data_IF_016579026106
#
_entry.id   IF_016579026106
#
_cell.length_a   1.000
_cell.length_b   1.000
_cell.length_c   1.000
_cell.angle_alpha   90.00
_cell.angle_beta   90.00
_cell.angle_gamma   90.00
#
_symmetry.space_group_name_H-M   'P 1'
#
loop_
_entity.id
_entity.type
_entity.pdbx_description
1 polymer ?
#
# COMPACT_ATOMS: atom_id res chain seq x y z
N UNK A 1 32.25 -6.55 -0.70
CA UNK A 1 30.97 -6.57 0.36
C UNK A 1 30.29 -5.77 -1.08
N UNK A 2 29.09 -6.88 -1.05
CA UNK A 2 27.99 -6.41 -1.54
C UNK A 2 27.00 -5.78 -0.76
N UNK A 3 26.81 -4.18 -1.04
CA UNK A 3 25.93 -3.66 -0.28
C UNK A 3 24.75 -4.23 0.04
N UNK A 4 24.66 -4.60 1.64
CA UNK A 4 23.49 -5.29 1.98
C UNK A 4 22.20 -4.48 1.81
N UNK A 5 21.79 -3.35 0.92
CA UNK A 5 21.33 -2.05 1.28
C UNK A 5 20.01 -2.07 -0.21
N UNK A 6 19.32 -1.67 -0.39
CA UNK A 6 18.62 -1.09 -1.61
C UNK A 6 18.16 0.53 -1.47
N UNK A 7 18.98 1.17 -2.02
CA UNK A 7 18.47 2.88 -1.84
C UNK A 7 17.51 2.96 -2.30
N UNK A 8 16.35 3.69 -2.36
CA UNK A 8 14.68 3.79 -2.20
C UNK A 8 15.16 5.58 -2.61
N UNK A 9 15.21 5.71 -3.95
CA UNK A 9 15.51 7.17 -4.67
C UNK A 9 14.36 7.60 -5.05
N UNK A 10 14.14 8.87 -4.72
CA UNK A 10 13.01 9.86 -5.79
C UNK A 10 12.96 11.40 -5.35
N UNK A 11 12.27 11.96 -5.91
CA UNK A 11 11.99 12.97 -5.67
C UNK A 11 11.32 13.45 -4.12
N UNK A 12 11.27 14.89 -3.75
CA UNK A 12 10.35 15.29 -2.67
C UNK A 12 9.14 15.71 -3.48
N UNK A 13 7.84 16.04 -2.07
CA UNK A 13 6.49 16.66 -2.32
C UNK A 13 7.01 17.89 -3.10
N UNK A 14 7.97 18.48 -2.47
CA UNK A 14 8.85 20.03 -3.12
C UNK A 14 9.12 20.07 -4.70
N UNK A 15 9.65 19.39 -4.95
CA UNK A 15 10.43 19.13 -6.28
C UNK A 15 9.51 18.35 -7.30
N UNK A 16 7.75 18.19 -6.92
CA UNK A 16 6.60 18.46 -7.85
C UNK A 16 5.62 19.51 -7.57
N UNK A 17 6.42 20.48 -6.80
CA UNK A 17 5.17 21.70 -6.87
C UNK A 17 4.82 21.98 -5.74
N UNK A 18 4.78 21.21 -5.01
CA UNK A 18 3.92 21.30 -3.06
C UNK A 18 4.90 21.96 -2.26
N UNK A 19 4.15 23.58 -2.17
CA UNK A 19 4.71 23.97 -0.87
C UNK A 19 5.25 23.30 0.18
N UNK A 20 6.45 24.38 0.67
CA UNK A 20 7.91 23.36 0.97
C UNK A 20 7.11 23.72 2.71
N UNK A 21 6.66 24.65 2.94
CA UNK A 21 6.04 24.51 4.49
C UNK A 21 4.37 23.34 4.59
N UNK A 22 3.60 23.00 3.40
CA UNK A 22 3.33 21.67 2.99
C UNK A 22 3.75 20.71 4.61
N UNK A 23 2.84 20.05 5.03
CA UNK A 23 3.38 18.70 5.88
C UNK A 23 3.97 17.55 4.69
N UNK A 24 5.22 16.83 5.37
CA UNK A 24 6.42 16.19 4.48
C UNK A 24 6.43 16.73 3.48
N UNK A 25 6.61 17.48 2.90
CA UNK A 25 7.06 18.88 1.83
C UNK A 25 8.01 17.91 1.33
N UNK A 26 9.23 17.89 2.27
CA UNK A 26 10.78 17.31 2.05
C UNK A 26 10.84 15.94 2.62
N UNK A 27 10.07 15.25 2.60
CA UNK A 27 10.04 13.32 2.42
C UNK A 27 10.14 12.96 1.09
N UNK A 28 11.24 11.75 0.30
CA UNK A 28 11.55 11.34 -0.33
C UNK A 28 10.35 10.73 -1.01
N UNK A 29 9.61 10.45 -2.27
CA UNK A 29 8.37 9.62 -2.30
C UNK A 29 9.37 8.88 -3.84
N UNK A 30 8.88 7.58 -3.56
CA UNK A 30 9.44 6.65 -4.69
C UNK A 30 8.53 5.77 -4.89
N UNK A 31 7.03 4.89 -4.10
CA UNK A 31 6.28 4.10 -4.11
C UNK A 31 5.18 4.70 -5.02
N UNK A 32 4.76 3.95 -6.44
CA UNK A 32 3.49 4.23 -7.33
C UNK A 32 2.50 3.50 -6.85
N UNK A 33 2.55 2.84 -6.00
CA UNK A 33 1.28 1.70 -5.54
C UNK A 33 1.57 1.38 -3.79
N UNK A 34 0.92 0.84 -3.25
CA UNK A 34 0.60 0.05 -2.36
C UNK A 34 0.11 -1.53 -1.90
N UNK A 35 0.43 -2.19 -0.86
CA UNK A 35 0.28 -3.63 -1.03
C UNK A 35 -0.02 -3.82 0.32
N UNK A 36 -0.40 -5.47 0.70
CA UNK A 36 -0.40 -5.95 2.29
C UNK A 36 -0.45 -6.97 1.89
N UNK A 37 0.45 -7.93 2.98
CA UNK A 37 0.24 -9.41 3.17
C UNK A 37 -0.65 -9.93 3.46
N UNK A 38 -1.63 -11.51 2.91
CA UNK A 38 -2.52 -12.01 3.52
C UNK A 38 -2.05 -13.57 3.91
N UNK A 39 -0.81 -13.84 3.11
CA UNK A 39 -0.11 -14.69 3.58
C UNK A 39 1.10 -14.62 3.49
N UNK A 40 2.29 -15.30 4.06
CA UNK A 40 3.56 -15.45 4.52
C UNK A 40 4.30 -14.90 3.00
N UNK A 41 3.86 -15.11 2.03
CA UNK A 41 4.11 -14.98 0.23
C UNK A 41 3.25 -14.53 -0.34
N UNK A 42 1.75 -14.20 -0.06
CA UNK A 42 0.99 -13.23 -0.83
C UNK A 42 0.64 -11.74 -0.08
N UNK A 43 0.39 -10.97 -1.52
CA UNK A 43 0.52 -9.53 -1.34
C UNK A 43 -0.95 -9.23 -2.42
N UNK A 44 -1.56 -8.66 -1.71
CA UNK A 44 -3.03 -7.73 -2.27
C UNK A 44 -2.79 -6.41 -2.91
N UNK A 45 -2.74 -6.12 -3.87
CA UNK A 45 -2.65 -4.79 -4.23
C UNK A 45 -3.64 -4.47 -5.19
N UNK A 46 -3.61 -3.25 -5.90
CA UNK A 46 -4.98 -2.80 -7.25
C UNK A 46 -4.27 -3.50 -8.58
N UNK A 47 -5.30 -3.82 -9.05
CA UNK A 47 -4.90 -4.42 -9.84
C UNK A 47 -4.47 -3.53 -11.50
N UNK A 48 -4.49 -2.59 -10.96
CA UNK A 48 -4.27 -1.54 -11.76
C UNK A 48 -2.83 -1.17 -11.61
N UNK A 49 -1.99 -1.68 -10.37
CA UNK A 49 -1.06 -1.61 -10.04
C UNK A 49 0.46 -2.77 -10.70
N UNK A 50 -1.10 -3.94 -11.07
CA UNK A 50 0.01 -5.01 -11.91
C UNK A 50 -0.83 -5.41 -13.00
N UNK A 51 0.23 -4.39 -14.12
CA UNK A 51 -0.40 -4.87 -15.79
C UNK A 51 -0.42 -6.26 -16.48
N UNK A 52 0.45 -7.21 -15.29
CA UNK A 52 0.57 -8.54 -15.95
C UNK A 52 1.79 -9.49 -15.18
N UNK A 53 2.44 -10.48 -15.65
CA UNK A 53 3.25 -11.18 -15.23
C UNK A 53 4.67 -10.50 -16.08
N UNK A 54 4.50 -9.54 -16.93
CA UNK A 54 6.33 -9.20 -16.99
C UNK A 54 6.18 -7.76 -16.48
N UNK A 55 5.06 -7.27 -15.84
CA UNK A 55 4.88 -5.65 -15.17
C UNK A 55 5.15 -5.95 -13.61
N UNK A 56 4.34 -7.07 -13.34
CA UNK A 56 4.76 -7.95 -11.93
C UNK A 56 6.39 -8.25 -11.68
N UNK A 57 7.02 -9.19 -12.61
CA UNK A 57 8.53 -9.16 -12.16
C UNK A 57 9.48 -7.78 -12.39
N UNK A 58 9.10 -6.73 -12.59
CA UNK A 58 9.96 -5.70 -12.73
C UNK A 58 9.90 -4.74 -11.54
N UNK A 59 8.49 -4.93 -10.92
CA UNK A 59 8.36 -3.94 -9.43
C UNK A 59 9.02 -4.76 -8.77
N UNK A 60 9.34 -3.93 -7.62
CA UNK A 60 10.04 -4.53 -6.41
C UNK A 60 9.05 -3.95 -4.88
N UNK A 61 8.64 -4.69 -4.34
CA UNK A 61 7.75 -4.79 -3.21
C UNK A 61 8.71 -4.53 -1.74
N UNK A 62 8.70 -3.34 -1.16
CA UNK A 62 9.21 -2.47 -0.48
C UNK A 62 8.84 -2.72 0.75
N UNK A 63 8.95 -3.68 1.87
CA UNK A 63 8.91 -3.18 3.15
C UNK A 63 9.62 -2.40 4.25
N UNK A 64 9.38 -1.71 4.84
CA UNK A 64 10.01 -0.85 5.90
C UNK A 64 10.50 0.77 5.03
N UNK A 65 9.75 0.84 4.23
CA UNK A 65 9.90 2.18 3.67
C UNK A 65 9.12 3.32 4.31
N UNK A 66 9.67 3.50 5.19
CA UNK A 66 8.83 4.55 7.21
C UNK A 66 9.78 5.75 7.03
N UNK A 67 9.32 6.19 8.19
CA UNK A 67 10.37 7.31 8.98
C UNK A 67 10.91 6.62 9.91
N UNK A 68 12.16 6.63 10.61
CA UNK A 68 12.24 6.17 11.98
C UNK A 68 11.94 7.15 13.21
N UNK A 69 12.30 6.55 14.37
CA UNK A 69 11.89 6.96 15.93
C UNK A 69 12.46 8.64 15.54
N UNK A 70 13.39 9.08 15.31
CA UNK A 70 13.70 10.81 14.88
C UNK A 70 13.23 11.31 13.65
N UNK A 71 12.21 10.92 12.97
CA UNK A 71 10.83 11.65 11.74
C UNK A 71 12.23 11.14 10.74
N UNK A 72 13.68 10.37 10.27
CA UNK A 72 14.37 10.59 9.69
C UNK A 72 13.41 9.89 8.26
N UNK A 73 13.62 9.37 7.07
CA UNK A 73 13.52 8.80 6.16
C UNK A 73 14.00 7.75 6.09
N UNK A 74 13.77 6.49 5.90
CA UNK A 74 14.43 5.14 5.56
C UNK A 74 14.66 5.12 4.22
N UNK A 75 16.49 5.35 3.79
CA UNK A 75 16.19 5.02 2.13
C UNK A 75 16.82 4.29 1.75
N UNK A 76 17.45 3.45 3.11
CA UNK A 76 18.23 2.29 2.64
C UNK A 76 17.91 1.28 3.44
N UNK A 77 16.49 0.07 2.59
CA UNK A 77 16.32 -1.04 2.93
C UNK A 77 16.56 -2.00 3.09
N UNK A 78 17.17 -2.87 3.92
CA UNK A 78 17.66 -3.98 4.01
C UNK A 78 17.43 -4.58 2.68
N UNK A 79 17.88 -5.49 1.87
CA UNK A 79 17.99 -6.45 0.77
C UNK A 79 17.22 -7.55 0.59
N UNK A 80 16.81 -8.04 2.42
CA UNK A 80 15.65 -8.87 3.07
C UNK A 80 14.37 -8.46 3.03
N UNK A 81 14.13 -6.97 3.14
CA UNK A 81 12.75 -6.68 3.00
C UNK A 81 12.22 -5.87 1.34
N UNK A 82 13.51 -6.31 0.54
CA UNK A 82 13.19 -6.22 -1.14
C UNK A 82 12.30 -7.31 -1.63
N UNK A 83 11.56 -7.70 -1.95
CA UNK A 83 10.38 -8.97 -2.57
C UNK A 83 10.58 -8.21 -4.01
N UNK A 84 10.61 -9.35 -4.84
CA UNK A 84 9.88 -9.50 -6.06
C UNK A 84 8.64 -10.40 -6.56
N UNK A 85 7.94 -9.87 -7.33
CA UNK A 85 6.79 -10.74 -7.76
C UNK A 85 7.13 -11.36 -8.79
N UNK A 86 6.41 -12.63 -8.46
CA UNK A 86 6.61 -13.91 -9.41
C UNK A 86 5.58 -14.56 -10.31
N UNK A 87 4.55 -14.07 -9.73
CA UNK A 87 3.06 -14.99 -10.27
C UNK A 87 2.18 -13.84 -9.92
N UNK A 88 1.03 -13.64 -11.01
CA UNK A 88 0.01 -12.88 -10.36
C UNK A 88 -1.11 -14.24 -10.50
N UNK A 89 -1.90 -14.32 -9.10
CA UNK A 89 -2.29 -15.53 -9.14
C UNK A 89 -3.73 -14.82 -9.67
N UNK A 90 -4.10 -13.62 -8.98
CA UNK A 90 -6.01 -13.21 -9.57
C UNK A 90 -5.85 -11.65 -9.72
N UNK A 91 -6.49 -10.91 -10.49
CA UNK A 91 -6.39 -9.83 -11.12
C UNK A 91 -7.56 -9.18 -11.80
N UNK A 92 -8.40 -8.61 -11.59
CA UNK A 92 -9.22 -7.87 -11.88
C UNK A 92 -9.32 -6.42 -11.81
N UNK A 93 -9.40 -5.97 -12.93
CA UNK A 93 -9.48 -4.40 -13.18
C UNK A 93 -10.87 -4.23 -14.13
N UNK A 94 -11.74 -4.15 -14.01
CA UNK A 94 -12.96 -3.89 -14.69
C UNK A 94 -13.83 -2.55 -13.99
N UNK A 95 -14.42 -1.68 -15.18
CA UNK A 95 -15.02 -0.57 -15.04
C UNK A 95 -16.73 -0.68 -15.34
N UNK A 96 -16.91 -1.89 -15.35
CA UNK A 96 -18.11 -2.59 -15.13
C UNK A 96 -18.77 -3.39 -13.81
N UNK A 97 -17.72 -4.02 -13.55
CA UNK A 97 -17.73 -4.15 -12.08
C UNK A 97 -17.41 -3.41 -10.85
N UNK A 98 -16.18 -2.57 -11.12
CA UNK A 98 -16.32 -1.52 -10.16
C UNK A 98 -15.04 -2.03 -9.66
N UNK A 99 -14.22 -3.80 -9.82
CA UNK A 99 -13.18 -4.43 -9.08
C UNK A 99 -11.77 -4.06 -9.75
N UNK A 100 -10.68 -4.08 -9.02
CA UNK A 100 -9.68 -3.36 -9.05
C UNK A 100 -8.90 -3.54 -7.98
N UNK A 101 -8.50 -5.51 -7.90
CA UNK A 101 -7.51 -5.65 -6.77
C UNK A 101 -6.46 -6.71 -7.72
N UNK A 102 -5.32 -7.25 -7.11
CA UNK A 102 -4.32 -8.48 -7.82
C UNK A 102 -4.34 -8.77 -6.03
N UNK A 103 -3.96 -10.35 -6.31
CA UNK A 103 -3.54 -11.13 -5.51
C UNK A 103 -2.11 -11.88 -6.43
N UNK A 104 -0.48 -11.35 -5.76
CA UNK A 104 0.14 -11.91 -6.35
C UNK A 104 0.76 -12.59 -5.26
N UNK A 105 2.31 -13.58 -5.59
CA UNK A 105 3.19 -13.89 -5.01
C UNK A 105 4.46 -13.44 -4.99
N UNK A 106 5.27 -13.74 -4.01
CA UNK A 106 6.65 -13.01 -3.91
C UNK A 106 7.15 -14.15 -4.06
N UNK A 107 8.40 -13.90 -4.39
CA UNK A 107 9.50 -14.70 -4.36
C UNK A 107 10.31 -15.52 -3.21
N UNK A 108 9.34 -14.89 -2.23
CA UNK A 108 9.96 -15.78 -1.18
C UNK A 108 8.61 -15.48 0.36
N UNK A 109 8.76 -16.09 0.81
CA UNK A 109 7.85 -15.85 2.61
C UNK A 109 8.69 -14.31 2.84
N UNK A 110 7.68 -13.53 3.50
CA UNK A 110 8.06 -12.25 4.56
C UNK A 110 8.25 -12.66 5.53
N UNK A 111 9.41 -12.82 6.20
CA UNK A 111 9.78 -12.72 7.51
C UNK A 111 9.53 -12.10 8.68
N UNK A 112 9.39 -11.77 9.50
CA UNK A 112 9.45 -10.71 10.79
C UNK A 112 7.70 -9.94 10.47
N UNK A 113 7.06 -9.99 10.06
CA UNK A 113 5.50 -9.73 9.62
C UNK A 113 4.32 -11.01 9.74
N UNK A 114 3.03 -9.96 10.43
CA UNK A 114 2.26 -11.37 10.48
C UNK A 114 1.63 -10.51 8.87
N UNK A 115 0.97 -11.54 8.26
CA UNK A 115 -0.37 -11.37 7.30
C UNK A 115 -1.70 -10.61 7.69
N UNK A 116 -2.24 -9.85 7.42
CA UNK A 116 -3.55 -9.38 7.93
C UNK A 116 -4.87 -10.04 7.67
N UNK A 117 -5.58 -10.02 9.07
CA UNK A 117 -6.45 -10.82 8.33
C UNK A 117 -7.90 -10.03 7.51
N UNK A 118 -8.28 -10.38 6.79
CA UNK A 118 -9.51 -10.33 5.62
C UNK A 118 -10.73 -10.53 6.01
N UNK A 119 -12.02 -9.38 5.86
CA UNK A 119 -12.98 -9.84 6.24
C UNK A 119 -13.50 -10.58 4.86
N UNK A 120 -14.24 -12.00 5.56
CA UNK A 120 -14.06 -13.07 4.88
C UNK A 120 -15.81 -13.35 4.24
N UNK A 121 -16.87 -12.61 5.26
CA UNK A 121 -17.98 -12.28 5.50
C UNK A 121 -18.73 -10.98 5.41
N UNK A 122 -19.67 -10.90 4.92
CA UNK A 122 -20.95 -9.52 5.42
C UNK A 122 -20.13 -8.57 4.53
N UNK A 123 -21.10 -7.40 5.16
CA UNK A 123 -20.57 -5.90 4.85
C UNK A 123 -19.60 -5.53 6.26
N UNK A 124 -18.86 -4.23 5.78
CA UNK A 124 -18.65 -3.98 6.88
C UNK A 124 -19.53 -2.70 7.69
N UNK A 125 -19.36 -1.99 8.90
CA UNK A 125 -20.91 -1.60 9.04
C UNK A 125 -20.81 0.17 8.46
N UNK A 126 -22.49 0.48 8.30
CA UNK A 126 -22.28 2.10 8.02
C UNK A 126 -21.66 2.66 9.29
N UNK A 127 -20.89 3.49 8.90
CA UNK A 127 -20.40 4.93 9.87
C UNK A 127 -19.14 3.83 10.31
N UNK A 128 -18.90 2.63 10.42
CA UNK A 128 -18.02 2.27 10.79
C UNK A 128 -16.79 3.31 10.94
N UNK A 129 -15.64 3.02 11.52
CA UNK A 129 -14.59 3.85 11.71
C UNK A 129 -13.28 3.34 11.15
N UNK A 130 -12.26 3.93 10.15
CA UNK A 130 -11.42 3.75 9.49
C UNK A 130 -10.27 4.24 9.45
N UNK A 131 -9.20 3.26 9.43
CA UNK A 131 -7.94 3.32 9.39
C UNK A 131 -7.19 2.79 8.04
N UNK A 132 -6.54 3.91 7.11
CA UNK A 132 -5.70 3.46 6.07
C UNK A 132 -4.19 3.15 6.37
N UNK A 133 -3.55 2.26 6.06
CA UNK A 133 -1.98 2.46 5.94
C UNK A 133 -1.35 2.23 4.70
N UNK A 134 -0.88 3.29 4.12
CA UNK A 134 -0.10 3.02 2.94
C UNK A 134 1.12 3.91 2.55
N UNK A 135 1.23 4.36 1.00
CA UNK A 135 1.89 5.29 0.70
C UNK A 135 1.43 6.92 0.00
N UNK A 136 0.86 7.53 0.52
CA UNK A 136 -0.01 8.60 0.10
C UNK A 136 1.19 9.42 -0.85
N UNK A 137 0.76 9.68 -1.87
CA UNK A 137 1.70 10.59 -2.90
C UNK A 137 3.01 9.76 -2.98
N UNK A 138 3.32 8.86 -3.23
CA UNK A 138 5.11 8.09 -2.81
C UNK A 138 5.73 8.39 -1.57
N UNK A 139 4.90 8.63 -0.34
CA UNK A 139 5.44 8.89 0.34
C UNK A 139 5.92 8.11 1.83
N UNK A 140 7.13 7.59 2.26
CA UNK A 140 7.08 6.74 3.45
C UNK A 140 5.94 6.43 4.16
N UNK A 141 5.71 4.91 4.29
CA UNK A 141 4.51 4.60 5.07
C UNK A 141 3.91 6.16 6.02
N UNK A 142 2.54 6.11 5.45
CA UNK A 142 1.33 6.92 6.05
C UNK A 142 0.43 5.89 7.13
N UNK A 143 -0.01 6.23 8.20
CA UNK A 143 -1.27 5.60 9.28
C UNK A 143 -2.61 6.99 8.74
N UNK A 144 -3.87 6.72 8.18
CA UNK A 144 -4.43 8.06 8.43
C UNK A 144 -5.83 7.45 9.28
N UNK A 145 -5.84 8.07 9.97
CA UNK A 145 -7.37 7.50 10.50
C UNK A 145 -8.73 8.68 10.86
N UNK A 146 -9.51 8.54 11.90
CA UNK A 146 -10.55 9.51 11.83
C UNK A 146 -11.78 9.59 10.52
N UNK A 147 -11.46 8.61 9.74
CA UNK A 147 -12.36 8.53 8.60
C UNK A 147 -13.68 7.57 8.93
N UNK A 148 -14.55 7.38 8.12
CA UNK A 148 -15.60 6.73 8.26
C UNK A 148 -16.31 6.21 6.81
N UNK A 149 -17.04 5.12 7.24
CA UNK A 149 -17.75 4.95 6.03
C UNK A 149 -19.24 5.66 5.83
N UNK A 150 -19.72 6.25 4.45
CA UNK A 150 -19.97 7.02 4.21
C UNK A 150 -21.19 7.01 3.50
N UNK A 151 -21.54 5.64 2.90
CA UNK A 151 -22.19 5.05 1.68
C UNK A 151 -21.75 3.68 1.64
N UNK A 152 -22.63 2.72 1.81
CA UNK A 152 -22.60 1.17 1.56
C UNK A 152 -23.32 0.17 0.78
N UNK A 153 -24.01 1.29 0.03
CA UNK A 153 -25.31 0.39 -0.90
C UNK A 153 -24.74 -0.49 -1.74
N UNK A 154 -23.06 -0.19 -2.20
CA UNK A 154 -22.52 -0.84 -3.29
C UNK A 154 -22.26 -2.16 -3.32
N UNK A 155 -22.29 -3.57 -4.04
CA UNK A 155 -21.91 -4.49 -4.02
C UNK A 155 -20.04 -5.18 -3.95
N UNK A 156 -19.85 -3.69 -4.82
CA UNK A 156 -18.62 -4.03 -4.78
C UNK A 156 -17.39 -3.20 -4.04
N UNK A 157 -17.97 -2.02 -3.40
CA UNK A 157 -17.04 -0.92 -2.85
C UNK A 157 -18.03 -0.66 -1.95
N UNK A 158 -17.82 0.76 -1.51
CA UNK A 158 -18.25 2.09 -0.14
C UNK A 158 -17.50 3.10 -0.52
N UNK A 159 -18.27 3.92 0.01
CA UNK A 159 -17.22 5.15 -0.04
C UNK A 159 -17.73 5.83 1.53
N UNK A 160 -16.41 6.53 1.21
CA UNK A 160 -15.20 7.00 2.78
C UNK A 160 -14.69 8.56 2.95
N UNK A 161 -14.84 8.98 3.82
CA UNK A 161 -13.89 10.45 3.75
C UNK A 161 -12.44 10.29 4.31
N UNK A 162 -11.54 9.07 3.51
CA UNK A 162 -10.24 8.68 3.99
C UNK A 162 -9.70 10.04 3.54
N UNK A 163 -8.21 10.25 4.15
CA UNK A 163 -7.38 10.80 3.47
C UNK A 163 -6.09 9.70 2.91
N UNK A 164 -7.11 9.44 1.21
CA UNK A 164 -6.42 8.89 0.12
C UNK A 164 -5.78 9.51 -0.85
N UNK A 165 -4.62 9.59 -1.58
CA UNK A 165 -4.11 10.38 -2.66
C UNK A 165 -3.27 9.30 -3.61
N UNK A 166 -2.83 9.35 -4.71
CA UNK A 166 -2.28 8.69 -5.62
C UNK A 166 -1.15 7.94 -4.85
N UNK A 167 -0.84 6.65 -5.16
CA UNK A 167 -0.01 6.14 -4.27
C UNK A 167 -0.58 5.13 -3.32
N UNK A 168 -1.68 5.53 -2.84
CA UNK A 168 -2.44 4.63 -1.81
C UNK A 168 -3.43 3.31 -2.49
N UNK A 169 -3.35 3.49 -3.69
CA UNK A 169 -3.82 2.25 -5.05
C UNK A 169 -3.14 0.98 -3.99
N UNK A 170 -4.10 0.18 -3.60
CA UNK A 170 -3.82 -1.34 -3.00
C UNK A 170 -3.76 -0.98 -1.54
N UNK A 171 -3.37 -0.27 -1.02
CA UNK A 171 -3.49 0.03 0.54
C UNK A 171 -4.25 -0.84 1.26
N UNK A 172 -3.85 -0.93 2.58
CA UNK A 172 -4.88 -2.11 3.65
C UNK A 172 -5.90 -0.82 4.09
N UNK A 173 -7.31 -0.88 4.05
CA UNK A 173 -8.25 -0.27 5.27
C UNK A 173 -8.90 -1.05 6.19
N UNK A 174 -8.07 -0.60 7.29
CA UNK A 174 -8.93 -1.48 8.06
C UNK A 174 -10.49 -0.90 8.81
N UNK A 175 -10.94 -1.57 9.61
CA UNK A 175 -12.01 -1.19 10.64
C UNK A 175 -11.38 -0.63 11.93
N UNK A 176 -11.14 0.29 12.53
CA UNK A 176 -10.38 0.71 13.66
C UNK A 176 -11.10 -0.13 14.74
N UNK A 177 -11.85 -0.48 15.12
CA UNK A 177 -12.54 -1.36 16.24
C UNK A 177 -12.06 -2.65 16.16
N UNK A 178 -12.51 -3.22 14.97
CA UNK A 178 -12.29 -4.89 14.73
C UNK A 178 -10.66 -5.14 14.17
N UNK A 179 -9.84 -4.11 13.58
CA UNK A 179 -8.76 -4.41 12.67
C UNK A 179 -8.67 -5.12 11.59
N UNK A 180 -9.75 -5.98 11.10
CA UNK A 180 -10.16 -6.32 9.84
C UNK A 180 -10.51 -5.39 8.42
#
# INVERSE_FOLDING_TARGET
LKDDYYKVSGGTLEDRGICSYARFAQQTTAPVCSGFLVAPDLLVTAGHCVKGVSNCKNFRWVFDYMVDGSSNVIEQVAVDNVYSCVEVIQRSLSRVSNQDYALIRLDRPVVGRTPVTVRTSGKIADDAQLVIIGHPSGLPTKIADGANVRKNNKRSHFVTNLDSFAGNSGSAVFDANSGL
#
